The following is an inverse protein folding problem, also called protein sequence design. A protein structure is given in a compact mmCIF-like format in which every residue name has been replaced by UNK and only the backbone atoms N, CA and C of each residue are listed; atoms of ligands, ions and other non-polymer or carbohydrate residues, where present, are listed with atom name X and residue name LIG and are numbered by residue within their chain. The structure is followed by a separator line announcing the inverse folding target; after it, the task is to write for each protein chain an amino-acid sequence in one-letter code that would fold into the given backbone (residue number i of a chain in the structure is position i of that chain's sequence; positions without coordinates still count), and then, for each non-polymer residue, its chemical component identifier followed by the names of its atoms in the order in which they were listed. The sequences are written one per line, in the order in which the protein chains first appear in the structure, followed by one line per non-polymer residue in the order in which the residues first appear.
data_IF_903176611406
#
_entry.id   IF_903176611406
#
_cell.length_a   1.000
_cell.length_b   1.000
_cell.length_c   1.000
_cell.angle_alpha   90.00
_cell.angle_beta   90.00
_cell.angle_gamma   90.00
#
_symmetry.space_group_name_H-M   'P 1'
#
loop_
_entity.id
_entity.type
_entity.pdbx_description
1 polymer ?
#
# COMPACT_ATOMS: atom_id res chain seq x y z
N UNK A 1 -12.28 -55.75 -19.19
CA UNK A 1 -10.94 -55.55 -19.10
C UNK A 1 -10.20 -53.92 -19.19
N UNK A 2 -9.40 -53.35 -18.18
CA UNK A 2 -8.64 -51.91 -18.50
C UNK A 2 -9.39 -51.50 -17.62
N UNK A 3 -9.04 -51.36 -16.14
CA UNK A 3 -8.65 -50.20 -15.04
C UNK A 3 -7.63 -49.02 -15.86
N UNK A 4 -7.78 -47.72 -15.66
CA UNK A 4 -6.52 -46.97 -15.13
C UNK A 4 -7.26 -46.17 -13.86
N UNK A 5 -6.86 -46.32 -12.92
CA UNK A 5 -6.53 -45.00 -11.53
C UNK A 5 -5.88 -44.22 -11.60
N UNK A 6 -5.81 -43.10 -11.78
CA UNK A 6 -5.04 -42.03 -12.06
C UNK A 6 -5.29 -41.36 -10.97
N UNK A 7 -5.12 -41.37 -9.46
CA UNK A 7 -5.21 -40.84 -8.47
C UNK A 7 -3.64 -39.51 -9.06
N UNK A 8 -4.18 -38.10 -8.76
CA UNK A 8 -3.59 -37.10 -8.42
C UNK A 8 -3.42 -36.41 -6.91
N UNK A 9 -3.37 -37.10 -6.29
CA UNK A 9 -2.86 -36.23 -5.12
C UNK A 9 -1.73 -35.00 -5.61
N UNK A 10 -2.19 -33.59 -5.32
CA UNK A 10 -1.23 -32.96 -5.66
C UNK A 10 -1.84 -32.15 -4.17
N UNK A 11 -0.90 -32.09 -2.72
CA UNK A 11 -1.16 -31.54 -1.54
C UNK A 11 -0.42 -29.90 -2.44
N UNK A 12 -1.63 -29.11 -2.63
CA UNK A 12 -1.19 -27.70 -2.59
C UNK A 12 -1.06 -27.20 -1.46
N UNK A 13 -0.10 -27.41 -1.25
CA UNK A 13 0.85 -26.54 0.20
C UNK A 13 0.94 -24.80 -0.41
N UNK A 14 0.15 -24.02 -0.28
CA UNK A 14 0.77 -22.95 -0.18
C UNK A 14 2.15 -22.74 0.29
N UNK A 15 3.09 -22.37 -0.23
CA UNK A 15 4.02 -22.55 0.03
C UNK A 15 4.61 -21.09 1.01
N UNK A 16 5.23 -20.90 2.16
CA UNK A 16 5.04 -19.66 2.91
C UNK A 16 5.72 -18.23 1.90
N UNK A 17 4.98 -17.80 1.72
CA UNK A 17 5.35 -16.40 0.73
C UNK A 17 6.55 -15.85 1.37
N UNK A 18 7.48 -15.46 0.85
CA UNK A 18 8.23 -14.60 1.31
C UNK A 18 8.48 -13.55 0.82
N UNK A 19 7.70 -12.54 0.00
CA UNK A 19 7.13 -11.31 -0.08
C UNK A 19 6.36 -10.80 0.60
N UNK A 20 7.03 -9.79 0.83
CA UNK A 20 6.58 -8.68 2.01
C UNK A 20 5.01 -8.11 1.29
N UNK A 21 4.13 -7.92 2.97
CA UNK A 21 3.37 -8.19 2.88
C UNK A 21 3.04 -6.75 3.57
N UNK A 22 2.48 -5.68 2.19
CA UNK A 22 1.86 -3.74 2.68
C UNK A 22 0.81 -3.55 1.66
N UNK A 23 0.26 -2.67 1.97
CA UNK A 23 -0.84 -2.14 1.01
C UNK A 23 -0.57 -1.24 -0.01
N UNK A 24 -1.34 -2.12 -0.91
CA UNK A 24 -1.48 -1.56 -2.56
C UNK A 24 -1.44 0.23 -2.82
N UNK A 25 -0.21 0.61 -3.42
CA UNK A 25 -0.32 1.78 -3.44
C UNK A 25 -1.20 2.67 -4.35
N UNK A 26 -1.30 2.30 -5.24
CA UNK A 26 -2.60 2.90 -5.88
C UNK A 26 -3.63 3.01 -5.67
N UNK A 27 -4.27 1.70 -6.04
CA UNK A 27 -6.06 1.78 -6.04
C UNK A 27 -6.18 1.76 -4.16
N UNK A 28 -6.25 2.80 -3.59
CA UNK A 28 -7.00 3.03 -2.51
C UNK A 28 -7.87 3.96 -2.10
N UNK A 29 -8.82 4.24 -1.51
CA UNK A 29 -9.71 5.27 -1.67
C UNK A 29 -8.93 6.56 -1.51
N UNK A 30 -10.17 7.76 -1.60
CA UNK A 30 -9.86 8.90 -2.03
C UNK A 30 -9.22 9.52 -0.52
N UNK A 31 -9.37 9.51 0.43
CA UNK A 31 -9.11 9.65 1.77
C UNK A 31 -8.06 9.23 2.46
N UNK A 32 -7.29 7.69 1.58
CA UNK A 32 -6.12 7.37 2.71
C UNK A 32 -4.93 7.64 2.35
N UNK A 33 -4.14 8.35 3.03
CA UNK A 33 -2.67 8.55 3.09
C UNK A 33 -1.95 7.35 3.99
N UNK A 34 -0.81 7.52 3.13
CA UNK A 34 -0.11 5.66 3.76
C UNK A 34 1.57 6.64 3.45
N UNK A 35 2.44 6.08 4.24
CA UNK A 35 3.56 6.04 4.35
C UNK A 35 4.59 5.69 3.33
N UNK A 36 5.73 5.77 2.93
CA UNK A 36 6.95 5.38 2.31
C UNK A 36 6.61 3.74 2.32
N UNK A 37 6.59 2.83 3.38
CA UNK A 37 6.84 1.52 2.96
C UNK A 37 5.32 0.91 2.65
N UNK A 38 4.37 1.82 2.73
CA UNK A 38 3.00 1.51 2.42
C UNK A 38 2.43 0.27 3.66
N UNK A 39 3.08 0.20 4.94
CA UNK A 39 2.65 -0.02 6.05
C UNK A 39 1.67 0.10 6.87
N UNK A 40 2.03 1.43 6.67
CA UNK A 40 1.13 2.14 7.13
C UNK A 40 0.04 3.04 6.44
N UNK A 41 -1.37 3.24 7.22
CA UNK A 41 -2.44 3.90 6.54
C UNK A 41 -3.42 5.06 7.06
N UNK A 42 -3.95 5.76 6.90
CA UNK A 42 -4.48 6.73 8.30
C UNK A 42 -5.88 7.67 7.06
N UNK A 43 -6.74 7.72 7.68
CA UNK A 43 -8.09 8.49 7.07
C UNK A 43 -7.71 9.49 6.87
N UNK A 44 -7.61 10.24 5.91
CA UNK A 44 -7.02 11.95 6.08
C UNK A 44 -8.67 12.99 7.04
N UNK A 45 -9.57 12.61 5.83
CA UNK A 45 -11.03 13.14 6.27
C UNK A 45 -11.76 12.23 6.87
N UNK A 46 -13.52 13.24 7.11
CA UNK A 46 -14.29 12.05 7.21
C UNK A 46 -14.18 10.75 7.56
N UNK A 47 -14.96 9.90 7.77
CA UNK A 47 -15.21 8.47 8.16
C UNK A 47 -15.39 7.56 7.00
N UNK A 48 -14.88 7.73 5.54
CA UNK A 48 -15.29 6.76 4.53
C UNK A 48 -14.82 6.91 3.24
N UNK A 49 -14.89 6.22 2.44
CA UNK A 49 -13.24 6.43 1.40
C UNK A 49 -12.24 6.28 1.72
N UNK A 50 -12.11 4.43 2.71
CA UNK A 50 -10.99 4.46 3.42
C UNK A 50 -10.65 3.10 2.92
N UNK A 51 -11.14 2.77 1.62
CA UNK A 51 -10.83 1.43 1.24
C UNK A 51 -9.51 1.37 0.94
N UNK A 52 -8.77 -0.62 1.26
CA UNK A 52 -6.82 -0.62 1.01
C UNK A 52 -7.66 -1.87 0.44
N UNK A 53 -6.03 -2.32 -0.54
CA UNK A 53 -6.28 -3.60 -0.80
C UNK A 53 -4.56 -4.13 -0.33
N UNK A 54 -4.17 -5.47 -0.32
CA UNK A 54 -2.87 -5.78 -0.15
C UNK A 54 -2.48 -5.73 -1.48
N UNK A 55 -0.82 -5.48 -1.49
CA UNK A 55 -0.09 -5.63 -2.69
C UNK A 55 -0.24 -6.67 -3.30
N UNK A 56 -0.45 -7.58 -2.95
CA UNK A 56 -0.24 -9.38 -3.66
C UNK A 56 -1.33 -10.27 -2.79
N UNK A 57 -1.20 -10.77 -3.59
CA UNK A 57 -2.06 -12.56 -2.95
C UNK A 57 -1.82 -12.69 -1.86
N UNK A 58 -2.81 -13.10 -0.93
CA UNK A 58 -2.97 -13.66 0.22
C UNK A 58 -3.66 -15.48 0.16
N UNK A 59 -2.35 -16.34 0.76
CA UNK A 59 -2.26 -17.55 0.42
C UNK A 59 -3.63 -17.93 1.71
N UNK A 60 -4.55 -19.22 1.46
CA UNK A 60 -5.80 -19.58 2.22
C UNK A 60 -5.03 -20.40 3.89
N UNK A 61 -5.47 -19.44 4.70
CA UNK A 61 -4.90 -19.35 5.60
C UNK A 61 -3.67 -18.44 6.16
N UNK A 62 -2.97 -17.76 5.46
CA UNK A 62 -2.13 -16.74 5.70
C UNK A 62 -2.77 -15.62 6.53
N UNK A 63 -2.60 -15.50 7.62
CA UNK A 63 -2.93 -14.73 8.63
C UNK A 63 -2.52 -13.30 8.26
N UNK A 64 -3.11 -12.15 8.52
CA UNK A 64 -3.11 -10.77 7.80
C UNK A 64 -3.49 -10.10 9.25
N UNK A 65 -2.02 -9.36 9.67
CA UNK A 65 -2.39 -8.69 10.95
C UNK A 65 -2.13 -7.19 11.10
N UNK A 66 -3.27 -6.61 11.47
CA UNK A 66 -3.88 -5.67 11.05
C UNK A 66 -3.15 -4.85 12.77
N UNK A 67 -2.75 -3.87 13.22
CA UNK A 67 -2.46 -2.79 13.98
C UNK A 67 -3.60 -2.00 14.17
N UNK A 68 -4.07 -1.50 14.77
CA UNK A 68 -5.09 -0.18 14.90
C UNK A 68 -4.38 0.08 16.14
N UNK A 69 -4.51 1.36 15.49
CA UNK A 69 -3.36 2.74 15.42
C UNK A 69 -4.07 3.64 16.36
N UNK A 70 -5.01 4.31 15.83
CA UNK A 70 -5.68 5.37 16.02
C UNK A 70 -7.52 5.24 16.11
N UNK A 71 -8.01 5.55 16.86
CA UNK A 71 -9.76 5.38 16.47
C UNK A 71 -10.59 6.78 16.99
N UNK A 72 -11.28 7.26 16.38
CA UNK A 72 -12.34 8.52 16.12
C UNK A 72 -13.73 8.18 17.07
N UNK A 73 -13.68 8.67 18.21
CA UNK A 73 -14.89 7.99 19.17
C UNK A 73 -16.37 9.04 18.23
N UNK A 74 -16.05 10.11 18.05
CA UNK A 74 -17.10 11.04 17.28
C UNK A 74 -18.15 10.36 15.95
N UNK A 75 -17.43 8.63 15.47
CA UNK A 75 -17.53 8.22 14.45
C UNK A 75 -18.31 7.12 14.96
N UNK A 76 -19.49 6.20 13.77
CA UNK A 76 -19.85 5.09 14.46
C UNK A 76 -19.82 4.45 13.24
N UNK A 77 -19.62 3.20 13.84
CA UNK A 77 -19.47 2.05 12.63
C UNK A 77 -17.93 1.38 12.87
N UNK A 78 -17.61 0.32 12.65
CA UNK A 78 -16.25 -0.17 12.64
C UNK A 78 -15.65 -0.80 11.87
N UNK A 79 -14.27 -0.87 11.41
CA UNK A 79 -13.19 -0.90 10.57
C UNK A 79 -14.16 -2.48 9.80
N UNK A 80 -13.70 -2.69 8.35
CA UNK A 80 -14.25 -3.91 7.60
C UNK A 80 -13.02 -4.27 7.10
N UNK A 81 -13.13 -5.72 6.97
CA UNK A 81 -11.86 -6.91 6.18
C UNK A 81 -13.03 -7.81 5.65
N UNK A 82 -11.68 -7.88 4.57
CA UNK A 82 -12.50 -9.15 4.13
C UNK A 82 -11.69 -9.31 2.74
N UNK A 83 -11.89 -9.91 1.13
CA UNK A 83 -11.06 -10.39 0.61
C UNK A 83 -11.57 -9.93 -0.69
N UNK A 84 -11.01 -9.89 -2.06
CA UNK A 84 -11.48 -9.76 -3.49
C UNK A 84 -10.57 -10.77 -4.30
N UNK A 85 -11.11 -11.33 -5.27
CA UNK A 85 -10.54 -12.16 -6.37
C UNK A 85 -9.77 -11.62 -7.49
N UNK A 86 -10.05 -9.93 -7.40
CA UNK A 86 -9.66 -8.93 -8.11
C UNK A 86 -8.12 -8.62 -7.97
N UNK A 87 -7.41 -8.25 -9.03
CA UNK A 87 -6.17 -8.25 -9.02
C UNK A 87 -6.12 -6.34 -8.89
N UNK A 88 -5.65 -5.86 -7.64
CA UNK A 88 -6.20 -4.53 -7.18
C UNK A 88 -5.32 -3.18 -8.23
N UNK A 89 -4.12 -3.70 -9.21
CA UNK A 89 -3.62 -3.50 -10.27
C UNK A 89 -4.65 -3.34 -11.24
N UNK A 90 -5.83 -4.21 -11.17
CA UNK A 90 -6.79 -4.36 -12.76
C UNK A 90 -7.65 -3.23 -12.25
N UNK A 91 -8.34 -2.49 -10.96
CA UNK A 91 -8.98 -1.73 -10.64
C UNK A 91 -8.85 -0.45 -10.92
N UNK A 92 -9.93 0.09 -11.40
CA UNK A 92 -9.33 2.22 -11.41
C UNK A 92 -9.78 2.45 -10.11
N UNK A 93 -8.68 3.20 -9.32
CA UNK A 93 -8.69 3.70 -8.10
C UNK A 93 -9.96 5.09 -8.26
N UNK A 94 -10.50 5.48 -8.95
CA UNK A 94 -11.39 6.81 -9.48
C UNK A 94 -12.83 5.84 -9.33
N UNK A 95 -13.23 4.45 -9.33
CA UNK A 95 -14.27 4.03 -9.47
C UNK A 95 -15.04 3.33 -7.98
N UNK A 96 -13.51 3.56 -7.46
CA UNK A 96 -13.64 3.27 -6.07
C UNK A 96 -15.11 3.29 -5.15
N UNK A 97 -15.99 2.72 -4.77
CA UNK A 97 -16.73 3.54 -3.95
C UNK A 97 -16.48 3.46 -2.40
N UNK A 98 -17.39 4.45 -1.69
CA UNK A 98 -16.82 5.44 -0.26
C UNK A 98 -16.88 4.32 0.31
N UNK A 99 -17.69 2.70 0.31
CA UNK A 99 -17.99 1.81 1.54
C UNK A 99 -17.69 0.37 0.71
N UNK A 100 -16.57 -0.34 1.33
CA UNK A 100 -16.85 -1.92 0.95
C UNK A 100 -18.19 -2.58 1.02
N UNK A 101 -18.50 -2.27 2.37
CA UNK A 101 -20.43 -2.79 2.14
C UNK A 101 -21.22 -1.74 2.23
N UNK A 102 -22.17 -1.68 1.83
CA UNK A 102 -22.72 -2.80 0.41
C UNK A 102 -21.97 -2.94 -0.61
N UNK A 103 -21.19 -1.32 -0.94
CA UNK A 103 -21.35 -1.45 -2.70
C UNK A 103 -20.54 -1.89 -3.37
N UNK A 104 -19.09 -2.60 -2.66
CA UNK A 104 -18.07 -3.33 -3.28
C UNK A 104 -18.99 -4.60 -2.95
N UNK A 105 -19.15 -5.31 -1.94
CA UNK A 105 -19.81 -6.78 -1.66
C UNK A 105 -21.14 -7.31 -2.46
N UNK A 106 -21.78 -5.73 -3.05
CA UNK A 106 -22.90 -6.16 -4.08
C UNK A 106 -22.23 -6.65 -5.07
N UNK A 107 -21.13 -6.41 -5.66
CA UNK A 107 -20.24 -6.62 -7.01
C UNK A 107 -19.88 -7.90 -7.51
N UNK A 108 -19.52 -8.65 -7.97
CA UNK A 108 -19.02 -10.10 -8.37
C UNK A 108 -17.54 -10.21 -7.40
N UNK A 109 -16.79 -10.68 -7.23
CA UNK A 109 -15.44 -10.74 -6.61
C UNK A 109 -14.88 -10.14 -5.42
N UNK A 110 -16.24 -9.69 -4.71
CA UNK A 110 -15.55 -9.12 -3.19
C UNK A 110 -16.39 -9.72 -1.88
N UNK A 111 -15.59 -9.58 -0.94
CA UNK A 111 -16.46 -10.42 0.06
C UNK A 111 -15.83 -9.58 1.57
N UNK A 112 -16.82 -8.96 2.43
CA UNK A 112 -16.15 -8.64 3.74
C UNK A 112 -17.34 -8.61 4.74
N UNK A 113 -16.79 -8.22 5.76
CA UNK A 113 -17.44 -7.99 7.44
C UNK A 113 -16.54 -6.70 7.98
N UNK A 114 -17.87 -6.46 8.93
CA UNK A 114 -17.24 -5.49 10.31
C UNK A 114 -16.61 -6.33 10.70
N UNK A 115 -15.62 -5.77 11.44
CA UNK A 115 -14.94 -6.38 12.82
C UNK A 115 -15.53 -6.17 13.71
N UNK A 116 -15.92 -6.56 15.27
CA UNK A 116 -16.76 -6.38 15.87
C UNK A 116 -15.43 -5.65 16.93
N UNK A 117 -16.04 -4.41 17.57
CA UNK A 117 -15.57 -3.53 18.30
C UNK A 117 -14.45 -3.91 18.89
N UNK A 118 -14.89 -4.91 19.87
CA UNK A 118 -13.74 -5.85 20.73
C UNK A 118 -12.77 -6.65 20.15
N UNK A 119 -12.57 -6.29 18.85
CA UNK A 119 -11.48 -7.18 18.24
C UNK A 119 -10.44 -5.55 17.59
N UNK A 120 -10.94 -4.38 17.77
CA UNK A 120 -10.84 -3.73 17.05
C UNK A 120 -10.40 -2.63 17.58
N UNK A 121 -10.14 -2.32 18.65
CA UNK A 121 -9.71 -1.01 19.69
C UNK A 121 -8.42 -0.80 19.20
N UNK A 122 -8.23 0.58 19.61
CA UNK A 122 -7.20 1.19 19.44
C UNK A 122 -5.78 0.26 20.49
N UNK A 123 -4.72 -0.07 19.58
CA UNK A 123 -3.43 -0.72 20.23
C UNK A 123 -3.42 -1.81 20.20
N UNK A 124 -4.75 -2.24 19.88
CA UNK A 124 -4.85 -4.21 19.40
C UNK A 124 -4.11 -4.54 17.86
N UNK A 125 -4.26 -5.54 17.93
CA UNK A 125 -3.83 -6.34 16.61
C UNK A 125 -4.97 -7.59 16.50
N UNK A 126 -5.72 -7.47 15.09
CA UNK A 126 -6.77 -8.18 14.43
C UNK A 126 -6.23 -8.64 13.67
N UNK A 127 -6.36 -10.03 13.32
CA UNK A 127 -5.76 -10.93 12.85
C UNK A 127 -7.13 -11.50 12.06
N UNK A 128 -7.01 -11.64 10.52
CA UNK A 128 -8.14 -12.39 10.02
C UNK A 128 -7.39 -13.26 8.94
N UNK A 129 -8.48 -14.23 8.38
CA UNK A 129 -7.48 -14.74 7.35
C UNK A 129 -8.65 -16.22 6.75
N UNK A 130 -8.30 -16.67 5.83
CA UNK A 130 -9.83 -17.48 5.07
C UNK A 130 -8.86 -18.77 4.81
N UNK A 131 -10.01 -19.99 5.23
CA UNK A 131 -9.74 -21.12 5.75
C UNK A 131 -10.14 -21.84 4.27
N UNK A 132 -9.92 -23.21 4.70
CA UNK A 132 -10.08 -24.05 3.45
C UNK A 132 -11.30 -24.32 2.75
N UNK A 133 -12.48 -24.24 3.86
CA UNK A 133 -13.54 -24.19 3.12
C UNK A 133 -14.77 -22.73 3.04
N UNK A 134 -13.58 -21.62 2.37
CA UNK A 134 -14.01 -20.44 2.27
C UNK A 134 -14.72 -19.29 3.40
N UNK A 135 -14.57 -20.51 4.63
CA UNK A 135 -14.78 -18.96 6.00
C UNK A 135 -13.88 -18.58 6.30
N UNK A 136 -14.40 -17.03 6.67
CA UNK A 136 -13.50 -16.14 7.19
C UNK A 136 -13.54 -15.74 8.73
N UNK A 137 -12.64 -15.90 9.04
CA UNK A 137 -12.57 -15.53 10.43
C UNK A 137 -11.64 -14.74 11.00
N UNK A 138 -11.49 -13.78 12.61
CA UNK A 138 -10.76 -13.14 12.92
C UNK A 138 -10.65 -13.27 14.40
N UNK A 139 -9.27 -12.76 14.74
CA UNK A 139 -9.20 -13.03 16.41
C UNK A 139 -8.43 -11.93 16.63
N UNK A 140 -7.99 -11.83 17.90
CA UNK A 140 -7.05 -10.60 18.68
C UNK A 140 -5.05 -11.97 18.59
N UNK A 141 -4.48 -10.87 19.22
CA UNK A 141 -2.94 -11.16 19.40
C UNK A 141 -3.05 -12.29 20.35
N UNK A 142 -3.73 -12.08 21.50
CA UNK A 142 -4.43 -13.60 22.55
C UNK A 142 -4.91 -14.04 22.13
N UNK A 143 -5.05 -14.57 20.82
CA UNK A 143 -5.93 -15.81 20.48
C UNK A 143 -6.82 -16.31 21.26
N UNK A 144 -7.42 -15.94 22.42
CA UNK A 144 -8.56 -16.39 23.30
C UNK A 144 -10.05 -16.46 22.57
N UNK A 145 -10.12 -15.60 21.68
CA UNK A 145 -11.18 -15.56 20.86
C UNK A 145 -10.90 -15.68 19.72
N UNK A 146 -11.98 -16.89 19.08
CA UNK A 146 -11.95 -16.57 17.51
C UNK A 146 -13.31 -16.06 17.30
N UNK A 147 -13.56 -15.49 15.78
CA UNK A 147 -15.00 -14.54 15.68
C UNK A 147 -15.25 -14.90 14.41
N UNK A 148 -16.31 -15.74 13.70
CA UNK A 148 -16.82 -15.87 12.64
C UNK A 148 -17.45 -14.61 11.48
N UNK A 149 -16.84 -14.52 10.78
CA UNK A 149 -17.27 -13.07 9.96
C UNK A 149 -18.02 -13.65 8.65
N UNK A 150 -18.10 -14.44 7.76
CA UNK A 150 -18.38 -14.75 6.64
C UNK A 150 -18.16 -16.11 6.03
N UNK A 151 -18.84 -16.27 5.08
CA UNK A 151 -18.55 -17.57 4.06
C UNK A 151 -18.72 -17.13 2.73
N UNK A 152 -18.28 -18.31 1.93
CA UNK A 152 -18.03 -18.58 0.43
C UNK A 152 -16.82 -17.58 -0.23
N UNK A 153 -16.10 -17.89 0.10
CA UNK A 153 -15.13 -17.07 -0.04
C UNK A 153 -14.37 -18.30 -1.54
N UNK A 154 -14.53 -17.93 -2.34
CA UNK A 154 -13.64 -18.99 -3.80
C UNK A 154 -12.02 -19.10 -3.17
N UNK A 155 -11.41 -20.37 -3.17
CA UNK A 155 -10.27 -20.47 -2.28
C UNK A 155 -9.06 -21.27 -3.41
N UNK A 156 -9.90 -21.60 -4.45
CA UNK A 156 -9.24 -21.99 -5.82
C UNK A 156 -9.16 -21.03 -6.38
N UNK A 157 -9.19 -19.54 -6.37
CA UNK A 157 -8.21 -18.34 -7.18
C UNK A 157 -7.29 -17.28 -6.65
N UNK A 158 -6.67 -16.72 -6.90
CA UNK A 158 -6.15 -15.99 -6.00
C UNK A 158 -6.76 -14.92 -4.99
N UNK A 159 -6.26 -14.07 -4.02
CA UNK A 159 -7.06 -13.24 -3.04
C UNK A 159 -6.29 -12.45 -2.70
N UNK A 160 -7.47 -11.13 -2.71
CA UNK A 160 -5.89 -9.94 -1.94
C UNK A 160 -7.39 -9.59 -0.86
N UNK A 161 -6.47 -9.38 0.18
CA UNK A 161 -6.86 -8.74 1.48
C UNK A 161 -7.65 -7.18 1.47
N UNK A 162 -8.66 -7.06 1.89
CA UNK A 162 -9.33 -5.76 1.67
C UNK A 162 -9.31 -5.22 2.84
N UNK A 163 -8.95 -4.06 3.31
CA UNK A 163 -9.18 -3.10 4.50
C UNK A 163 -10.27 -1.99 4.43
N UNK A 164 -11.39 -1.51 4.89
CA UNK A 164 -12.06 -0.57 4.95
C UNK A 164 -11.63 0.51 6.17
N UNK A 165 -11.21 0.99 5.96
CA UNK A 165 -11.04 2.56 6.97
C UNK A 165 -12.24 2.68 7.35
N UNK A 166 -13.43 2.59 7.97
CA UNK A 166 -14.98 3.15 7.84
C UNK A 166 -14.64 3.78 9.07
N UNK A 167 -15.77 4.70 9.65
CA UNK A 167 -16.13 5.00 11.13
C UNK A 167 -14.74 5.20 11.69
N UNK A 168 -15.48 4.94 13.38
CA UNK A 168 -14.05 5.04 14.15
C UNK A 168 -12.73 4.62 13.70
N UNK A 169 -12.51 3.64 13.21
CA UNK A 169 -11.03 3.35 12.90
C UNK A 169 -10.40 4.15 12.23
N UNK A 170 -9.52 5.14 12.25
CA UNK A 170 -8.97 6.34 11.65
C UNK A 170 -7.69 5.76 10.94
N UNK A 171 -6.68 5.51 11.91
CA UNK A 171 -5.24 4.78 11.14
C UNK A 171 -5.05 3.28 11.57
N UNK A 172 -4.33 2.55 10.20
CA UNK A 172 -3.92 1.09 10.58
C UNK A 172 -2.58 1.04 10.21
N UNK A 173 -1.82 0.12 11.03
CA UNK A 173 -0.63 -0.87 9.88
C UNK A 173 -0.31 -2.65 10.01
N UNK A 174 -0.60 -2.26 8.99
CA UNK A 174 0.05 -4.13 8.11
C UNK A 174 0.86 -4.38 8.79
N UNK A 175 0.73 -5.54 9.46
CA UNK A 175 2.48 -6.18 10.25
C UNK A 175 2.74 -7.46 9.10
N UNK A 176 3.55 -7.18 9.09
CA UNK A 176 4.35 -8.34 7.74
C UNK A 176 5.53 -9.14 8.22
N UNK A 177 4.69 -10.28 8.35
CA UNK A 177 5.01 -11.81 9.12
C UNK A 177 6.79 -11.64 9.05
N UNK A 178 7.00 -11.47 7.44
CA UNK A 178 8.71 -11.35 7.15
C UNK A 178 9.46 -10.52 8.03
N UNK A 179 8.58 -9.19 8.48
CA UNK A 179 9.17 -8.28 8.93
C UNK A 179 9.37 -8.65 10.77
N UNK A 180 8.67 -9.58 11.37
CA UNK A 180 8.41 -9.79 12.82
C UNK A 180 9.56 -10.53 13.16
N UNK A 181 10.26 -10.99 12.23
CA UNK A 181 11.12 -11.67 12.30
C UNK A 181 12.59 -11.50 12.12
N UNK A 182 12.78 -9.88 11.96
CA UNK A 182 13.68 -8.59 11.68
C UNK A 182 13.85 -7.86 12.92
N UNK A 183 12.65 -7.68 13.28
CA UNK A 183 12.77 -6.89 14.72
C UNK A 183 13.65 -7.05 15.66
N UNK A 184 13.58 -8.42 15.93
CA UNK A 184 14.30 -8.94 16.89
C UNK A 184 15.46 -9.08 16.99
N UNK A 185 15.59 -8.79 15.95
CA UNK A 185 17.37 -8.76 15.61
C UNK A 185 18.03 -7.45 15.23
N UNK A 186 17.43 -6.72 15.41
CA UNK A 186 17.94 -4.93 14.93
C UNK A 186 17.09 -4.27 16.07
N UNK A 187 17.55 -3.77 17.29
CA UNK A 187 17.58 -2.86 17.97
C UNK A 187 19.03 -2.18 17.34
N UNK A 188 18.52 -0.92 16.52
CA UNK A 188 19.90 0.08 17.41
C UNK A 188 18.53 1.62 17.76
N UNK A 189 19.22 1.90 18.82
CA UNK A 189 18.71 2.75 19.33
C UNK A 189 18.30 4.14 18.83
N UNK A 190 17.28 5.33 19.34
CA UNK A 190 17.04 6.03 18.04
C UNK A 190 18.24 7.61 18.39
N UNK A 191 18.74 7.44 17.58
CA UNK A 191 19.46 8.67 17.39
C UNK A 191 20.18 9.15 15.82
N UNK A 192 19.90 9.88 15.28
CA UNK A 192 20.32 10.70 14.44
C UNK A 192 20.50 9.92 12.70
N UNK A 193 19.29 10.59 12.37
CA UNK A 193 19.34 10.54 10.54
C UNK A 193 20.16 11.25 9.92
N UNK A 194 21.26 10.30 8.84
CA UNK A 194 22.21 11.47 8.64
C UNK A 194 21.78 11.22 6.57
N UNK A 195 21.74 12.33 5.90
CA UNK A 195 21.32 12.14 4.34
C UNK A 195 22.76 12.08 3.76
N UNK A 196 22.85 11.29 2.54
CA UNK A 196 23.66 10.73 2.10
C UNK A 196 24.01 11.67 1.16
N UNK A 197 25.80 12.44 0.91
CA UNK A 197 25.74 13.12 0.22
C UNK A 197 26.47 12.93 -1.30
N UNK A 198 25.76 13.83 -2.47
CA UNK A 198 26.21 13.89 -3.90
C UNK A 198 27.20 13.24 -4.51
N UNK A 199 26.87 12.16 -4.91
CA UNK A 199 28.90 12.13 -5.53
C UNK A 199 29.50 12.57 -6.74
N UNK A 200 30.49 12.73 -6.41
CA UNK A 200 31.77 13.95 -7.66
C UNK A 200 31.65 13.43 -8.76
N UNK A 201 31.10 13.20 -9.48
CA UNK A 201 31.43 13.06 -10.45
C UNK A 201 30.23 13.60 -11.37
N UNK A 202 29.02 14.06 -10.39
CA UNK A 202 28.15 14.78 -11.12
C UNK A 202 28.30 16.36 -11.02
N UNK A 203 29.45 17.07 -10.58
CA UNK A 203 29.89 18.34 -10.65
C UNK A 203 30.78 18.81 -11.65
N UNK A 204 30.92 18.19 -12.84
CA UNK A 204 32.18 18.64 -13.76
C UNK A 204 31.63 18.82 -15.23
N UNK A 205 29.91 18.34 -15.02
CA UNK A 205 29.60 18.73 -16.58
C UNK A 205 28.13 19.75 -16.47
N UNK A 206 28.13 20.22 -14.61
CA UNK A 206 27.28 21.36 -14.99
C UNK A 206 27.61 22.54 -14.88
N UNK A 207 27.16 23.59 -16.37
CA UNK A 207 27.78 24.88 -16.50
C UNK A 207 26.69 25.77 -15.68
N UNK A 208 27.09 25.94 -14.11
CA UNK A 208 26.32 26.73 -13.25
C UNK A 208 26.57 28.32 -13.97
N UNK A 209 26.29 29.11 -14.98
CA UNK A 209 26.24 29.98 -15.40
C UNK A 209 24.95 30.37 -16.39
N UNK A 210 23.87 29.22 -16.60
CA UNK A 210 22.67 29.88 -16.71
C UNK A 210 21.91 28.95 -15.84
N UNK A 211 21.62 29.77 -14.82
CA UNK A 211 20.51 29.40 -13.66
C UNK A 211 18.97 28.71 -14.43
N UNK A 212 18.58 27.56 -14.99
CA UNK A 212 17.39 27.72 -15.79
C UNK A 212 16.22 28.19 -14.50
N UNK A 213 15.75 29.87 -14.94
CA UNK A 213 14.71 29.99 -13.89
C UNK A 213 13.35 29.15 -14.47
N UNK A 214 13.63 28.53 -13.64
CA UNK A 214 11.74 27.67 -13.64
C UNK A 214 11.17 28.51 -13.14
N UNK A 215 10.65 29.60 -13.70
CA UNK A 215 9.56 30.28 -13.56
C UNK A 215 8.30 29.08 -13.84
N UNK A 216 7.31 29.57 -12.78
CA UNK A 216 5.72 28.55 -12.37
C UNK A 216 5.82 26.95 -13.00
N UNK A 217 5.89 25.97 -12.25
CA UNK A 217 4.40 24.79 -12.12
C UNK A 217 4.32 24.00 -13.31
N UNK A 218 5.85 23.20 -13.73
CA UNK A 218 5.49 21.96 -14.52
C UNK A 218 5.08 20.85 -13.63
N UNK A 219 3.52 20.84 -13.59
CA UNK A 219 2.72 19.80 -12.89
C UNK A 219 3.77 18.25 -13.52
N UNK A 220 3.71 17.43 -12.51
CA UNK A 220 4.11 15.48 -12.53
C UNK A 220 3.34 14.86 -13.58
N UNK A 221 3.65 15.06 -14.62
CA UNK A 221 2.69 14.33 -16.11
C UNK A 221 1.89 12.94 -15.49
N UNK A 222 2.48 12.02 -14.34
CA UNK A 222 2.22 10.89 -13.82
C UNK A 222 1.05 10.98 -12.87
N UNK A 223 0.99 11.96 -11.79
CA UNK A 223 0.10 12.61 -10.99
C UNK A 223 -0.36 13.58 -11.01
N UNK A 224 -0.47 14.58 -11.66
CA UNK A 224 -1.12 16.10 -12.10
C UNK A 224 -1.40 16.38 -10.67
N UNK A 225 -0.73 16.37 -9.58
CA UNK A 225 -0.98 16.58 -8.10
C UNK A 225 0.23 17.51 -7.59
N UNK A 226 1.64 17.14 -7.96
CA UNK A 226 2.80 18.06 -7.73
C UNK A 226 3.86 18.43 -8.67
N UNK A 227 4.23 19.41 -8.28
CA UNK A 227 5.53 20.00 -9.60
C UNK A 227 6.48 18.83 -9.46
N UNK A 228 6.92 19.30 -10.96
CA UNK A 228 8.15 18.49 -10.94
C UNK A 228 9.42 18.73 -9.95
N UNK A 229 10.01 17.68 -10.00
CA UNK A 229 11.18 17.78 -8.64
C UNK A 229 12.26 16.54 -8.78
N UNK A 230 11.90 15.79 -9.77
CA UNK A 230 13.10 14.53 -9.98
C UNK A 230 13.85 14.97 -11.43
N UNK A 231 15.03 14.27 -11.48
CA UNK A 231 16.06 14.20 -12.47
C UNK A 231 15.77 12.56 -12.94
N UNK A 232 15.74 12.28 -13.99
CA UNK A 232 15.90 10.51 -14.21
C UNK A 232 17.85 10.12 -15.14
N UNK A 233 18.39 9.67 -14.67
CA UNK A 233 19.53 9.42 -14.95
C UNK A 233 19.36 8.29 -15.95
N UNK A 234 19.93 7.91 -16.78
CA UNK A 234 20.67 8.49 -17.94
C UNK A 234 20.29 9.91 -18.48
N UNK A 235 19.13 9.81 -19.08
CA UNK A 235 18.31 10.58 -19.66
C UNK A 235 18.00 11.93 -19.32
N UNK A 236 18.20 12.36 -17.88
CA UNK A 236 18.17 13.67 -17.32
C UNK A 236 16.41 14.30 -17.91
N UNK A 237 15.16 13.49 -17.93
CA UNK A 237 14.05 14.41 -18.22
C UNK A 237 13.60 14.49 -16.57
N UNK A 238 13.09 15.80 -16.53
CA UNK A 238 12.78 16.42 -15.29
C UNK A 238 11.08 16.59 -15.13
N UNK A 239 10.00 15.64 -16.02
CA UNK A 239 8.47 15.93 -16.05
C UNK A 239 7.97 15.14 -14.70
N UNK A 240 8.27 14.62 -13.92
CA UNK A 240 7.82 14.05 -12.87
C UNK A 240 8.08 14.65 -11.03
N UNK A 241 7.75 14.56 -10.28
CA UNK A 241 7.25 14.78 -9.16
C UNK A 241 8.73 12.97 -9.07
N UNK A 242 9.27 13.50 -7.68
CA UNK A 242 10.50 12.47 -7.08
C UNK A 242 9.38 11.36 -7.06
N UNK A 243 8.50 11.42 -6.05
CA UNK A 243 7.61 10.13 -5.82
C UNK A 243 7.30 9.59 -7.32
N UNK A 244 6.96 9.72 -8.12
CA UNK A 244 6.29 9.35 -9.15
C UNK A 244 7.22 8.82 -10.12
N UNK A 245 8.97 9.23 -10.00
CA UNK A 245 9.78 8.98 -10.79
C UNK A 245 10.53 7.99 -10.09
N UNK A 246 10.61 7.76 -8.33
CA UNK A 246 10.81 6.39 -7.91
C UNK A 246 9.40 4.93 -8.74
N UNK A 247 8.72 5.83 -8.36
CA UNK A 247 7.62 4.43 -8.45
C UNK A 247 8.03 4.07 -10.14
N UNK A 248 8.13 4.52 -10.85
CA UNK A 248 8.25 4.27 -12.52
C UNK A 248 9.92 3.57 -12.28
N UNK A 249 10.55 4.17 -11.52
CA UNK A 249 12.04 2.97 -11.11
C UNK A 249 11.99 2.06 -11.05
N UNK A 250 11.13 1.72 -9.75
CA UNK A 250 10.62 0.58 -8.86
C UNK A 250 9.82 -0.76 -10.06
N UNK A 251 8.78 -0.39 -10.93
CA UNK A 251 8.15 -0.87 -11.52
C UNK A 251 8.38 -1.26 -12.90
N UNK A 252 8.63 -0.16 -13.92
CA UNK A 252 9.25 -0.82 -15.09
C UNK A 252 10.64 -0.02 -15.88
N UNK A 253 11.11 0.71 -14.61
CA UNK A 253 12.25 1.41 -14.64
C UNK A 253 12.54 1.98 -16.44
N UNK A 254 11.51 2.50 -16.91
CA UNK A 254 11.56 3.13 -18.22
C UNK A 254 11.46 4.40 -17.86
N UNK A 255 11.89 5.11 -18.49
CA UNK A 255 11.47 6.99 -18.63
C UNK A 255 10.42 6.65 -19.09
N UNK A 256 9.31 7.90 -18.39
CA UNK A 256 7.84 8.21 -19.24
C UNK A 256 8.00 9.12 -20.49
N UNK A 257 9.30 9.87 -20.49
CA UNK A 257 9.29 10.45 -21.68
C UNK A 257 10.35 10.19 -22.81
N UNK A 258 10.98 9.41 -22.69
CA UNK A 258 11.86 8.81 -23.71
C UNK A 258 12.01 7.45 -23.81
N UNK A 259 11.16 7.19 -23.25
CA UNK A 259 10.96 5.62 -23.04
C UNK A 259 12.55 4.70 -23.01
N UNK A 260 13.33 5.19 -22.13
CA UNK A 260 15.07 4.71 -22.12
C UNK A 260 15.07 4.46 -20.90
N UNK A 261 15.83 3.28 -20.20
CA UNK A 261 16.18 2.48 -18.98
C UNK A 261 16.76 3.31 -18.16
N UNK A 262 16.03 3.32 -16.63
CA UNK A 262 16.65 4.50 -15.99
C UNK A 262 17.24 4.09 -15.14
N UNK A 263 18.15 4.62 -14.71
CA UNK A 263 19.41 3.82 -13.77
C UNK A 263 19.35 4.15 -12.14
N UNK A 264 18.86 5.93 -12.20
CA UNK A 264 18.59 6.10 -10.95
C UNK A 264 17.95 7.56 -11.13
N UNK A 265 17.01 8.00 -10.01
CA UNK A 265 16.27 8.85 -10.13
C UNK A 265 17.21 10.17 -8.46
N UNK A 266 17.26 10.86 -9.17
CA UNK A 266 17.55 12.17 -8.17
C UNK A 266 16.61 13.46 -7.91
N UNK A 267 16.29 13.60 -6.46
CA UNK A 267 15.50 14.72 -6.15
C UNK A 267 16.30 16.10 -6.17
N UNK A 268 15.04 17.04 -6.73
CA UNK A 268 15.92 18.39 -6.92
C UNK A 268 15.06 18.95 -5.83
N UNK A 269 15.80 19.76 -4.95
CA UNK A 269 15.54 20.61 -4.08
C UNK A 269 15.15 21.94 -4.62
N UNK A 270 14.05 22.60 -4.38
CA UNK A 270 13.56 23.74 -4.48
C UNK A 270 14.27 24.84 -3.80
N UNK A 271 14.88 25.63 -4.66
CA UNK A 271 15.70 27.27 -3.63
C UNK A 271 14.39 27.60 -3.88
N UNK A 272 14.41 28.10 -2.31
CA UNK A 272 13.36 28.99 -2.17
C UNK A 272 13.50 30.40 -3.10
N UNK A 273 13.08 31.31 -4.01
CA UNK A 273 13.94 32.32 -4.39
C UNK A 273 13.31 33.25 -3.13
N UNK A 274 14.57 33.82 -2.99
CA UNK A 274 14.45 35.27 -1.78
C UNK A 274 13.33 36.27 -2.51
N UNK A 275 12.94 36.61 -1.07
CA UNK A 275 11.97 37.91 -1.30
C UNK A 275 12.69 39.15 -2.13
N UNK A 276 12.67 39.89 -3.48
CA UNK A 276 12.38 40.75 -3.72
C UNK A 276 10.76 41.31 -3.99
N UNK A 277 11.04 42.04 -3.14
CA UNK A 277 10.98 43.53 -2.69
C UNK A 277 10.42 44.43 -1.69
N UNK A 278 11.32 45.32 -1.65
CA UNK A 278 10.72 47.07 -1.33
C UNK A 278 9.74 46.96 -0.13
N UNK A 279 10.82 47.65 1.09
CA UNK A 279 10.27 49.11 1.82
C UNK A 279 11.31 49.56 2.64
#
# INVERSE_FOLDING_TARGET
MGSCLGLIDGDTTCKKTTKPLFFHPFTKGCNIIMDELHGFAERSNSFNNGILFTNRPICVKEVVALKILKAEMNWHGGIRVGFTSLNPSEIDPLTLPQYVCPNLTMLHGFWAAEIPDEFAQEGMVSHFWVEKNGKVFCSTDEGRKLHFLFDRVPVDCPLWAIVDLYGRTKAVQLLDPSQVTQTLKRLPSITQFQIPALPKEATASVNLSRSPQFDDMEECIICFRKGTNAIIYPCMHASVCFICAQIVFRTTATCPMCRGKMKTVCKVPFSLSKNKDIS
#
